data_IF_867328056235
#
_entry.id   IF_867328056235
#
_cell.length_a   1.000
_cell.length_b   1.000
_cell.length_c   1.000
_cell.angle_alpha   90.00
_cell.angle_beta   90.00
_cell.angle_gamma   90.00
#
_symmetry.space_group_name_H-M   'P 1'
#
loop_
_entity.id
_entity.type
_entity.pdbx_description
1 polymer ?
#
# COMPACT_ATOMS: atom_id res chain seq x y z
N UNK A 1 -4.17 -20.09 6.20
CA UNK A 1 -4.16 -21.00 7.69
C UNK A 1 -4.59 -21.42 8.60
N UNK A 2 -4.20 -20.20 9.62
CA UNK A 2 -4.49 -19.75 10.43
C UNK A 2 -6.09 -19.44 10.90
N UNK A 3 -5.93 -18.09 9.86
CA UNK A 3 -7.83 -17.99 9.36
C UNK A 3 -8.93 -19.06 8.74
N UNK A 4 -8.03 -19.80 8.15
CA UNK A 4 -8.95 -21.06 7.54
C UNK A 4 -9.45 -22.29 8.63
N UNK A 5 -8.47 -22.44 9.42
CA UNK A 5 -8.84 -23.20 11.06
C UNK A 5 -9.84 -22.56 11.95
N UNK A 6 -9.53 -20.82 12.08
CA UNK A 6 -10.35 -19.97 13.18
C UNK A 6 -11.84 -19.90 12.37
N UNK A 7 -12.13 -19.94 11.21
CA UNK A 7 -13.25 -20.30 10.38
C UNK A 7 -13.63 -21.47 10.19
N UNK A 8 -13.47 -22.50 10.90
CA UNK A 8 -13.63 -23.80 10.02
C UNK A 8 -14.50 -24.00 11.07
N UNK A 9 -15.57 -25.35 10.63
CA UNK A 9 -16.79 -25.87 10.89
C UNK A 9 -16.61 -26.27 12.72
N UNK A 10 -15.54 -26.47 13.45
CA UNK A 10 -15.02 -27.14 14.39
C UNK A 10 -13.44 -26.69 14.61
N UNK A 11 -13.42 -25.67 14.98
CA UNK A 11 -12.11 -25.29 14.90
C UNK A 11 -11.30 -25.60 16.62
N UNK A 12 -9.90 -25.85 16.07
CA UNK A 12 -9.17 -26.99 17.27
C UNK A 12 -8.16 -25.59 17.84
N UNK A 13 -8.48 -25.88 18.86
CA UNK A 13 -7.95 -24.30 20.06
C UNK A 13 -6.65 -24.33 19.41
N UNK A 14 -5.63 -25.91 19.97
CA UNK A 14 -4.32 -26.22 20.38
C UNK A 14 -4.02 -25.83 18.88
N UNK A 15 -4.46 -26.43 17.71
CA UNK A 15 -3.63 -25.96 16.16
C UNK A 15 -3.95 -24.12 15.67
N UNK A 16 -4.10 -23.53 16.48
CA UNK A 16 -4.99 -22.32 17.00
C UNK A 16 -3.67 -21.65 17.28
N UNK A 17 -3.60 -22.15 18.28
CA UNK A 17 -1.72 -21.58 19.23
C UNK A 17 -0.85 -22.17 18.79
N UNK A 18 -0.88 -23.18 17.81
CA UNK A 18 0.60 -23.90 17.25
C UNK A 18 0.67 -22.60 16.54
N UNK A 19 -0.61 -22.62 15.47
CA UNK A 19 -0.28 -21.63 14.13
C UNK A 19 0.03 -20.31 14.27
N UNK A 20 -0.67 -19.63 15.64
CA UNK A 20 -0.55 -18.21 16.25
C UNK A 20 1.24 -17.49 16.81
N UNK A 21 0.95 -18.78 17.58
CA UNK A 21 2.59 -18.94 18.26
C UNK A 21 3.71 -19.15 16.83
N UNK A 22 3.92 -19.68 15.77
CA UNK A 22 4.45 -19.87 15.20
C UNK A 22 4.36 -18.60 14.02
N UNK A 23 3.31 -17.92 13.86
CA UNK A 23 3.24 -16.69 12.71
C UNK A 23 3.88 -15.41 13.74
N UNK A 24 3.99 -15.88 14.97
CA UNK A 24 4.84 -14.42 15.74
C UNK A 24 6.15 -14.73 15.58
N UNK A 25 7.12 -16.19 15.31
CA UNK A 25 8.02 -16.58 15.15
C UNK A 25 8.38 -16.21 14.32
N UNK A 26 8.01 -16.31 12.88
CA UNK A 26 8.35 -15.88 12.04
C UNK A 26 7.74 -14.27 11.58
N UNK A 27 7.30 -13.76 12.36
CA UNK A 27 6.99 -12.03 12.36
C UNK A 27 8.72 -11.44 13.05
N UNK A 28 9.23 -12.17 13.62
CA UNK A 28 9.82 -11.69 14.71
C UNK A 28 11.01 -11.51 13.58
N UNK A 29 11.88 -12.96 13.28
CA UNK A 29 12.52 -13.17 12.04
C UNK A 29 12.20 -12.55 11.18
N UNK A 30 11.01 -11.69 10.06
CA UNK A 30 10.91 -10.88 9.32
C UNK A 30 11.43 -9.60 9.78
N UNK A 31 11.27 -9.04 10.38
CA UNK A 31 11.52 -7.80 11.39
C UNK A 31 12.84 -7.38 11.12
N UNK A 32 13.54 -8.61 11.21
CA UNK A 32 15.49 -8.19 11.07
C UNK A 32 15.96 -7.37 9.72
N UNK A 33 15.00 -7.60 8.89
CA UNK A 33 15.40 -7.46 7.64
C UNK A 33 14.47 -6.25 7.09
N UNK A 34 13.79 -5.65 8.11
CA UNK A 34 13.30 -4.01 8.06
C UNK A 34 14.20 -3.14 8.07
N UNK A 35 14.13 -2.36 7.54
CA UNK A 35 14.84 -0.88 8.08
C UNK A 35 14.42 -0.02 7.92
N UNK A 36 13.42 0.23 8.89
CA UNK A 36 12.08 1.67 9.00
C UNK A 36 12.55 2.71 8.34
N UNK A 37 11.86 3.34 7.88
CA UNK A 37 12.11 4.79 6.97
C UNK A 37 13.30 4.99 5.89
N UNK A 38 13.73 4.18 5.21
CA UNK A 38 14.67 4.06 4.90
C UNK A 38 15.04 4.91 3.41
N UNK A 39 13.58 4.20 3.03
CA UNK A 39 13.07 4.90 1.64
C UNK A 39 12.86 6.71 1.81
N UNK A 40 12.11 6.96 2.77
CA UNK A 40 11.65 8.39 3.36
C UNK A 40 13.02 9.10 3.52
N UNK A 41 13.89 8.78 4.28
CA UNK A 41 15.58 8.82 5.14
C UNK A 41 16.61 9.52 3.66
N UNK A 42 16.18 8.33 2.58
CA UNK A 42 16.79 8.37 1.22
C UNK A 42 16.41 9.85 0.75
N UNK A 43 15.32 10.31 0.71
CA UNK A 43 14.24 11.07 -0.39
C UNK A 43 14.58 12.23 0.84
N UNK A 44 14.49 12.36 1.68
CA UNK A 44 14.78 13.80 2.84
C UNK A 44 16.25 14.06 3.11
N UNK A 45 17.18 13.14 2.99
CA UNK A 45 18.72 13.47 2.73
C UNK A 45 19.27 13.66 1.41
N UNK A 46 18.16 13.56 0.48
CA UNK A 46 18.43 14.67 -0.73
C UNK A 46 18.05 15.53 -0.82
N UNK A 47 17.56 16.18 -0.19
CA UNK A 47 16.52 17.15 -0.79
C UNK A 47 15.10 17.42 -0.45
N UNK A 48 14.60 16.05 -0.48
CA UNK A 48 12.93 15.82 -0.95
C UNK A 48 12.05 16.07 -0.19
N UNK A 49 11.07 17.03 -0.13
CA UNK A 49 9.86 17.14 0.29
C UNK A 49 8.80 16.85 -0.33
N UNK A 50 7.71 17.19 0.80
CA UNK A 50 5.91 16.84 0.29
C UNK A 50 6.62 15.39 0.28
N UNK A 51 6.87 14.52 0.88
CA UNK A 51 6.74 13.03 0.45
C UNK A 51 5.21 12.34 1.05
N UNK A 52 4.86 12.06 0.16
CA UNK A 52 3.16 10.90 1.14
C UNK A 52 2.83 10.31 -0.05
N UNK A 53 1.72 9.86 0.16
CA UNK A 53 0.74 9.07 -0.70
C UNK A 53 -0.56 9.44 -0.43
N UNK A 54 -1.92 9.23 -1.21
CA UNK A 54 -3.33 9.27 -1.26
C UNK A 54 -3.89 8.07 -2.21
N UNK A 55 -5.15 7.30 -1.53
CA UNK A 55 -5.99 7.00 -2.12
C UNK A 55 -7.36 7.60 -2.08
N UNK A 56 -7.95 7.68 -3.47
CA UNK A 56 -9.48 7.51 -3.65
C UNK A 56 -10.02 6.79 -4.01
N UNK A 57 -11.34 6.82 -4.75
CA UNK A 57 -11.89 5.63 -5.02
C UNK A 57 -11.56 5.37 -6.37
N UNK A 58 -10.93 6.34 -7.17
CA UNK A 58 -10.23 5.74 -8.40
C UNK A 58 -8.83 5.99 -8.78
N UNK A 59 -8.26 6.11 -7.92
CA UNK A 59 -6.60 6.02 -7.80
C UNK A 59 -5.97 6.01 -6.45
N UNK A 60 -4.71 5.80 -6.79
CA UNK A 60 -3.73 5.67 -5.58
C UNK A 60 -2.25 6.61 -6.07
N UNK A 61 -2.42 7.58 -5.30
CA UNK A 61 -1.49 9.15 -5.79
C UNK A 61 -0.17 8.67 -4.79
N UNK A 62 1.62 8.32 -5.36
CA UNK A 62 2.38 8.81 -4.85
C UNK A 62 3.03 10.28 -5.26
N UNK A 63 3.56 11.15 -4.55
CA UNK A 63 4.12 12.18 -4.73
C UNK A 63 5.35 12.54 -3.99
N UNK A 64 6.36 13.54 -4.36
CA UNK A 64 7.44 13.82 -3.61
C UNK A 64 7.81 15.46 -4.30
N UNK A 65 8.54 16.13 -4.01
CA UNK A 65 9.54 16.93 -4.76
C UNK A 65 10.80 16.53 -3.95
N UNK A 66 11.80 16.85 -5.88
CA UNK A 66 13.25 16.75 -5.46
C UNK A 66 13.90 17.70 -6.19
N UNK A 67 14.98 17.95 -5.65
CA UNK A 67 15.90 18.89 -6.72
C UNK A 67 16.16 18.73 -7.93
N UNK A 68 16.16 19.32 -8.96
CA UNK A 68 16.46 18.52 -10.41
C UNK A 68 17.72 17.73 -10.65
N UNK A 69 18.68 18.07 -10.33
CA UNK A 69 19.80 16.98 -10.27
C UNK A 69 19.74 15.71 -9.79
N UNK A 70 18.39 15.27 -8.43
CA UNK A 70 17.84 13.98 -8.03
C UNK A 70 17.03 13.67 -9.25
N UNK A 71 16.70 14.06 -10.26
CA UNK A 71 15.62 12.99 -11.34
C UNK A 71 15.75 11.65 -11.16
N UNK A 72 17.02 11.10 -11.59
CA UNK A 72 17.62 9.38 -11.74
C UNK A 72 17.49 8.94 -10.70
N UNK A 73 17.83 9.51 -9.15
CA UNK A 73 17.57 9.23 -7.40
C UNK A 73 15.91 8.32 -7.90
N UNK A 74 15.29 9.43 -8.27
CA UNK A 74 13.45 9.01 -8.15
C UNK A 74 12.96 8.15 -9.47
N UNK A 75 13.60 8.27 -9.76
CA UNK A 75 13.30 6.85 -11.35
C UNK A 75 13.99 5.71 -10.47
N UNK A 76 14.92 5.69 -10.04
CA UNK A 76 15.56 4.17 -9.68
C UNK A 76 14.40 4.09 -8.22
N UNK A 77 14.26 5.04 -7.30
CA UNK A 77 13.27 4.48 -6.40
C UNK A 77 12.10 4.27 -6.66
N UNK A 78 11.09 4.76 -7.22
CA UNK A 78 9.70 4.23 -7.71
C UNK A 78 10.19 3.17 -8.89
N UNK A 79 11.50 3.18 -9.27
CA UNK A 79 11.03 1.66 -10.42
C UNK A 79 11.37 0.58 -9.68
N UNK A 80 12.24 0.88 -8.56
CA UNK A 80 12.70 -0.66 -7.51
C UNK A 80 11.08 -1.12 -7.07
N UNK A 81 10.81 0.32 -6.23
CA UNK A 81 9.27 -0.03 -5.71
C UNK A 81 8.04 -0.99 -6.31
N UNK A 82 8.16 -0.40 -7.41
CA UNK A 82 7.48 -0.86 -8.80
C UNK A 82 7.42 -1.95 -9.09
N UNK A 83 8.83 -2.43 -8.89
CA UNK A 83 9.21 -3.99 -9.40
C UNK A 83 9.03 -5.14 -8.60
N UNK A 84 9.74 -4.70 -7.65
CA UNK A 84 10.07 -5.11 -6.36
C UNK A 84 9.57 -4.90 -5.10
N UNK A 85 8.10 -5.13 -4.89
CA UNK A 85 7.92 -4.89 -3.31
C UNK A 85 7.77 -6.03 -2.88
N UNK A 86 8.08 -5.60 -1.25
CA UNK A 86 8.09 -6.57 -0.37
C UNK A 86 6.85 -6.10 0.86
N UNK A 87 6.29 -7.23 1.35
CA UNK A 87 5.17 -7.40 2.09
C UNK A 87 5.62 -7.33 3.50
N UNK A 88 7.02 -7.38 4.16
CA UNK A 88 7.32 -7.77 5.51
C UNK A 88 6.28 -7.12 6.58
N UNK A 89 6.36 -6.29 6.40
CA UNK A 89 5.44 -5.30 7.72
C UNK A 89 3.75 -5.27 7.06
N UNK A 90 3.78 -6.20 6.11
CA UNK A 90 2.10 -6.30 5.83
C UNK A 90 0.75 -5.79 7.38
N UNK A 91 1.51 -6.87 8.30
CA UNK A 91 0.59 -7.09 9.48
C UNK A 91 0.60 -6.28 10.49
N UNK A 92 1.75 -5.58 10.17
CA UNK A 92 1.92 -4.59 11.40
C UNK A 92 1.11 -3.14 10.63
N UNK A 93 1.94 -3.15 9.50
CA UNK A 93 0.66 -1.74 8.44
C UNK A 93 -1.39 -2.08 8.76
N UNK A 94 -1.30 -3.17 8.42
CA UNK A 94 -2.55 -3.72 8.28
C UNK A 94 -3.40 -2.59 10.05
N UNK A 95 -2.66 -3.32 10.72
CA UNK A 95 -2.88 -2.72 12.21
C UNK A 95 -3.32 -0.46 11.99
N UNK A 96 -1.73 -0.72 11.54
CA UNK A 96 -2.10 0.89 11.36
C UNK A 96 -3.31 1.78 10.59
N UNK A 97 -3.56 0.79 9.31
CA UNK A 97 -5.02 0.92 8.90
C UNK A 97 -5.97 1.04 9.81
N UNK A 98 -6.43 0.21 10.54
CA UNK A 98 -7.18 -0.33 11.75
C UNK A 98 -7.40 1.01 12.31
N UNK A 99 -5.96 1.17 13.43
CA UNK A 99 -5.85 2.58 14.09
C UNK A 99 -6.41 3.94 13.17
N UNK A 100 -6.26 3.91 12.31
CA UNK A 100 -6.41 5.08 11.24
C UNK A 100 -8.13 4.92 10.82
N UNK A 101 -8.26 3.92 10.43
CA UNK A 101 -10.29 4.27 10.41
C UNK A 101 -10.52 4.45 11.69
N UNK A 102 -10.00 3.76 12.91
CA UNK A 102 -10.77 3.75 14.36
C UNK A 102 -10.84 5.54 14.44
N UNK A 103 -9.05 6.23 14.40
CA UNK A 103 -9.45 7.73 14.98
C UNK A 103 -10.26 8.57 13.79
N UNK A 104 -10.43 8.08 12.29
CA UNK A 104 -11.04 9.31 11.07
C UNK A 104 -12.59 9.07 11.07
N UNK A 105 -12.91 8.01 11.30
CA UNK A 105 -14.04 7.48 11.29
C UNK A 105 -15.16 7.23 12.45
N UNK A 106 -14.36 6.01 13.22
CA UNK A 106 -15.49 5.26 14.66
C UNK A 106 -15.55 6.17 15.61
N UNK A 107 -14.70 7.14 15.64
CA UNK A 107 -14.36 7.90 17.33
C UNK A 107 -15.35 9.72 16.39
N UNK A 108 -14.93 9.18 15.01
CA UNK A 108 -15.70 11.18 14.89
C UNK A 108 -17.14 10.60 14.07
N UNK A 109 -18.36 11.70 14.43
CA UNK A 109 -19.36 11.73 14.45
C UNK A 109 -19.63 11.99 12.71
N UNK A 110 -18.93 13.13 12.35
CA UNK A 110 -19.01 13.40 10.70
C UNK A 110 -18.79 12.38 9.94
N UNK A 111 -17.26 11.43 10.42
CA UNK A 111 -17.00 10.65 9.47
C UNK A 111 -17.57 9.59 9.40
N UNK A 112 -18.72 9.29 10.88
CA UNK A 112 -19.54 8.38 10.61
C UNK A 112 -20.66 8.69 9.58
N UNK A 113 -21.32 9.65 10.03
CA UNK A 113 -22.00 10.42 9.38
C UNK A 113 -21.78 10.25 7.59
N UNK A 114 -20.95 10.75 7.24
CA UNK A 114 -20.61 10.42 5.73
C UNK A 114 -20.19 9.28 5.10
N UNK A 115 -19.84 8.52 5.77
CA UNK A 115 -19.78 6.43 5.22
C UNK A 115 -21.14 6.08 4.99
N UNK A 116 -22.32 6.62 6.37
CA UNK A 116 -23.51 5.82 6.38
C UNK A 116 -24.33 6.65 4.94
N UNK A 117 -23.83 7.59 4.67
CA UNK A 117 -24.35 8.61 3.85
C UNK A 117 -24.61 8.10 2.34
N UNK A 118 -22.96 7.74 2.34
CA UNK A 118 -22.28 7.30 0.82
C UNK A 118 -23.22 6.13 0.47
N UNK A 119 -22.88 5.12 1.63
CA UNK A 119 -23.24 3.72 1.59
C UNK A 119 -24.82 3.71 1.60
N UNK A 120 -26.03 4.60 1.70
CA UNK A 120 -27.27 4.39 1.22
C UNK A 120 -27.51 5.12 -0.28
N UNK A 121 -26.57 6.54 -0.34
CA UNK A 121 -26.51 6.76 -1.58
C UNK A 121 -26.80 5.72 -2.81
N UNK A 122 -25.06 5.02 -2.74
CA UNK A 122 -24.90 4.36 -3.80
C UNK A 122 -24.71 2.54 -2.88
N UNK A 123 -26.14 2.28 -3.14
CA UNK A 123 -26.62 0.98 -2.82
C UNK A 123 -26.03 -0.13 -3.26
N UNK A 124 -25.59 -0.12 -4.67
CA UNK A 124 -25.13 -1.22 -5.92
C UNK A 124 -23.71 -0.64 -6.02
N UNK A 125 -23.38 0.76 -6.43
CA UNK A 125 -21.76 0.79 -6.87
C UNK A 125 -20.84 0.69 -6.03
N UNK A 126 -19.79 0.73 -6.74
CA UNK A 126 -18.64 0.29 -5.55
C UNK A 126 -18.50 1.77 -5.02
N UNK A 127 -18.45 3.04 -5.11
CA UNK A 127 -18.54 4.27 -4.72
C UNK A 127 -19.03 3.97 -3.27
N UNK A 128 -20.12 3.20 -3.11
CA UNK A 128 -20.61 3.18 -1.72
C UNK A 128 -20.01 2.51 -0.17
N UNK A 129 -18.34 2.00 -0.91
CA UNK A 129 -17.62 1.21 -0.33
C UNK A 129 -17.01 2.18 0.77
N UNK A 130 -15.88 2.39 1.45
CA UNK A 130 -15.30 3.36 2.00
C UNK A 130 -13.85 3.04 1.61
N UNK A 131 -13.59 4.20 0.88
CA UNK A 131 -11.73 4.23 0.52
C UNK A 131 -11.11 3.40 1.34
N UNK A 132 -11.05 3.77 2.67
CA UNK A 132 -10.41 3.08 3.83
C UNK A 132 -10.68 1.72 4.18
N UNK A 133 -11.80 0.99 3.52
CA UNK A 133 -12.53 -0.26 3.76
C UNK A 133 -13.22 -0.11 4.93
N UNK A 134 -14.16 -1.42 4.84
CA UNK A 134 -14.92 -1.75 5.99
C UNK A 134 -14.14 -2.36 7.28
N UNK A 135 -13.96 -2.18 8.40
CA UNK A 135 -13.43 -2.75 9.58
C UNK A 135 -13.04 -4.10 9.75
N UNK A 136 -14.46 -4.88 9.00
CA UNK A 136 -14.46 -6.25 8.63
C UNK A 136 -13.49 -6.88 8.13
N UNK A 137 -13.83 -6.04 6.50
CA UNK A 137 -12.52 -6.30 5.69
C UNK A 137 -11.41 -6.32 5.61
N UNK A 138 -10.63 -5.17 6.28
CA UNK A 138 -9.74 -5.21 6.70
C UNK A 138 -9.39 -6.64 7.95
N UNK A 139 -9.92 -6.43 8.79
CA UNK A 139 -9.38 -7.34 9.60
C UNK A 139 -9.31 -8.81 9.02
N UNK A 140 -10.36 -9.21 8.12
CA UNK A 140 -10.02 -10.00 6.82
C UNK A 140 -9.25 -10.74 6.08
N UNK A 141 -8.58 -9.40 5.10
CA UNK A 141 -7.92 -9.27 4.16
C UNK A 141 -6.20 -10.01 4.71
N UNK A 142 -5.82 -10.53 4.01
CA UNK A 142 -4.81 -12.04 3.74
C UNK A 142 -2.97 -10.68 2.73
N UNK A 143 -2.20 -11.00 3.07
CA UNK A 143 -1.06 -10.91 2.95
C UNK A 143 -1.31 -10.81 0.98
N UNK A 144 -1.80 -12.64 0.80
CA UNK A 144 -2.61 -12.56 -0.76
C UNK A 144 -3.14 -11.96 -1.66
N UNK A 145 -4.25 -11.29 -0.57
CA UNK A 145 -4.74 -10.51 -1.14
C UNK A 145 -4.08 -8.96 -1.57
N UNK A 146 -3.29 -8.94 -0.66
CA UNK A 146 -2.59 -7.13 -1.14
C UNK A 146 -1.42 -7.97 -2.19
N UNK A 147 -1.06 -8.95 -2.88
CA UNK A 147 -0.40 -9.47 -4.08
C UNK A 147 -1.20 -9.41 -4.86
N UNK A 148 -2.35 -10.37 -5.14
CA UNK A 148 -3.29 -10.42 -6.09
C UNK A 148 -3.94 -8.86 -6.45
N UNK A 149 -4.00 -7.48 -5.58
CA UNK A 149 -4.02 -6.58 -5.96
C UNK A 149 -2.81 -5.95 -6.40
N UNK A 150 -1.80 -5.95 -6.07
CA UNK A 150 -1.03 -5.50 -6.52
C UNK A 150 -0.86 -6.06 -8.19
N UNK A 151 -0.58 -7.55 -8.04
CA UNK A 151 -0.44 -8.21 -9.77
C UNK A 151 -1.10 -7.96 -10.50
N UNK A 152 -2.54 -7.21 -10.29
CA UNK A 152 -4.05 -7.32 -10.92
C UNK A 152 -3.38 -5.39 -11.37
N UNK A 153 -3.53 -4.36 -10.47
CA UNK A 153 -3.63 -3.13 -10.69
C UNK A 153 -2.40 -2.40 -10.97
N UNK A 154 -0.89 -2.53 -10.77
CA UNK A 154 -0.15 -2.30 -10.31
C UNK A 154 0.97 -2.79 -11.85
N UNK A 155 0.36 -2.31 -12.46
CA UNK A 155 0.97 -2.56 -13.85
C UNK A 155 1.13 -1.37 -15.18
N UNK A 156 2.35 -1.29 -16.01
CA UNK A 156 2.85 -0.41 -16.31
C UNK A 156 1.49 0.25 -17.58
N UNK A 157 0.95 -0.37 -17.80
CA UNK A 157 -0.07 -0.26 -18.86
C UNK A 157 -1.13 0.69 -18.06
N UNK A 158 -1.15 0.87 -16.60
CA UNK A 158 -2.24 1.47 -15.72
C UNK A 158 -1.43 2.29 -14.66
N UNK A 159 -0.23 2.89 -15.17
CA UNK A 159 0.49 3.80 -14.00
C UNK A 159 0.72 4.67 -14.94
N UNK A 160 0.88 6.05 -14.69
CA UNK A 160 1.15 7.35 -15.18
C UNK A 160 1.95 8.17 -14.25
N UNK A 161 3.40 8.50 -15.07
CA UNK A 161 4.06 9.33 -14.75
C UNK A 161 4.40 10.48 -14.85
N UNK A 162 4.15 11.46 -13.98
CA UNK A 162 3.74 13.03 -14.55
C UNK A 162 5.15 13.95 -13.82
N UNK A 163 5.95 14.68 -14.06
CA UNK A 163 7.19 14.93 -13.84
C UNK A 163 6.78 16.27 -14.04
N UNK A 164 6.98 17.48 -13.37
CA UNK A 164 6.84 19.08 -13.02
C UNK A 164 7.93 19.75 -12.66
N UNK A 165 8.58 20.93 -13.57
CA UNK A 165 9.84 21.59 -12.92
C UNK A 165 10.76 21.88 -13.65
N UNK A 166 12.13 22.00 -13.63
CA UNK A 166 12.98 22.55 -14.00
C UNK A 166 14.02 21.02 -14.81
N UNK A 167 13.20 20.34 -15.73
CA UNK A 167 12.94 19.07 -16.24
C UNK A 167 13.36 19.03 -18.00
N UNK A 168 14.49 18.57 -18.72
CA UNK A 168 14.53 18.02 -19.86
C UNK A 168 13.47 17.15 -20.26
N UNK A 169 12.20 16.77 -21.24
CA UNK A 169 11.59 16.06 -21.13
C UNK A 169 12.35 14.87 -22.41
N UNK A 170 13.40 15.22 -22.86
CA UNK A 170 14.00 14.37 -23.53
C UNK A 170 15.09 13.16 -22.35
N UNK A 171 15.41 13.96 -21.95
CA UNK A 171 16.41 12.91 -20.00
C UNK A 171 15.47 12.41 -19.73
N UNK A 172 14.37 12.84 -19.41
CA UNK A 172 13.27 12.46 -18.62
C UNK A 172 12.70 10.99 -19.14
N UNK A 173 12.41 10.86 -20.53
CA UNK A 173 11.51 10.09 -21.55
C UNK A 173 13.54 8.92 -21.24
N UNK A 174 14.23 9.43 -21.76
CA UNK A 174 15.61 8.32 -21.59
C UNK A 174 15.63 7.76 -20.56
N UNK A 175 15.35 8.31 -19.21
CA UNK A 175 15.44 7.52 -17.19
C UNK A 175 14.06 6.87 -17.66
N UNK A 176 13.38 7.11 -17.82
CA UNK A 176 11.74 6.75 -18.15
C UNK A 176 11.94 5.01 -18.43
N UNK A 177 12.82 5.16 -19.90
CA UNK A 177 13.01 3.80 -20.62
C UNK A 177 13.73 3.04 -19.94
N UNK A 178 14.90 3.56 -19.23
CA UNK A 178 16.28 2.99 -18.41
C UNK A 178 15.74 2.10 -17.60
N UNK A 179 14.85 2.95 -16.68
CA UNK A 179 14.31 2.43 -15.12
C UNK A 179 12.94 1.11 -15.15
N UNK A 180 12.23 1.70 -16.07
CA UNK A 180 10.69 1.52 -16.50
C UNK A 180 10.62 0.60 -17.59
N UNK A 181 11.64 0.60 -18.52
CA UNK A 181 11.19 -0.06 -19.79
C UNK A 181 11.30 -1.54 -19.50
N UNK A 182 12.10 -1.98 -18.43
CA UNK A 182 11.83 -3.70 -18.38
C UNK A 182 10.83 -3.88 -17.49
N UNK A 183 9.54 -3.20 -16.60
CA UNK A 183 8.49 -3.45 -16.02
C UNK A 183 7.42 -4.12 -16.81
N UNK A 184 7.19 -5.35 -16.21
CA UNK A 184 6.28 -6.30 -17.07
C UNK A 184 5.25 -6.30 -15.56
N UNK A 185 3.95 -6.16 -15.78
CA UNK A 185 3.02 -6.62 -15.35
C UNK A 185 2.70 -7.98 -15.45
N UNK A 186 2.43 -8.68 -14.38
CA UNK A 186 1.91 -9.75 -14.06
C UNK A 186 0.16 -10.33 -14.58
N UNK A 187 -0.28 -9.22 -15.08
CA UNK A 187 -1.42 -9.58 -15.90
C UNK A 187 -1.48 -9.96 -17.35
#
# INVERSE_FOLDING_TARGET
AWLQEKFSSNPDENILSEKWAKFEELQEKAKTFVVNNEFSEIIQNNGGTGLNASTGSDLTNYYYSLPSNKAELWFNLEADRFKNPTYREFYVEKEVVREERRMRIESNPIGRLIEEFVAVAFTAHPYGRPVVGWNSDITATTIEDARNFYDKYYVPSNITIAIAGDVDPKRMKKLAEEYFGDFRGKG
#
